data_IF_898380448529
#
_entry.id   IF_898380448529
#
_cell.length_a   1.000
_cell.length_b   1.000
_cell.length_c   1.000
_cell.angle_alpha   90.00
_cell.angle_beta   90.00
_cell.angle_gamma   90.00
#
_symmetry.space_group_name_H-M   'P 1'
#
loop_
_entity.id
_entity.type
_entity.pdbx_description
1 polymer ?
#
# COMPACT_ATOMS: atom_id res chain seq x y z
N UNK A 1 8.50 24.07 -80.32
CA UNK A 1 7.24 23.61 -78.88
C UNK A 1 6.57 23.07 -79.11
N UNK A 2 6.68 21.33 -79.03
CA UNK A 2 5.22 20.46 -79.30
C UNK A 2 5.45 19.27 -77.86
N UNK A 3 4.19 18.88 -77.80
CA UNK A 3 3.61 18.45 -76.66
C UNK A 3 4.04 16.93 -76.42
N UNK A 4 4.29 16.61 -75.83
CA UNK A 4 3.44 15.09 -74.79
C UNK A 4 3.76 13.95 -75.11
N UNK A 5 3.86 13.20 -73.66
CA UNK A 5 3.39 11.84 -73.16
C UNK A 5 4.03 10.42 -73.93
N UNK A 6 4.13 9.64 -73.17
CA UNK A 6 3.48 8.14 -72.38
C UNK A 6 4.62 7.15 -73.47
N UNK A 7 5.20 5.89 -72.36
CA UNK A 7 5.30 4.65 -72.97
C UNK A 7 5.66 3.75 -71.98
N UNK A 8 4.15 2.97 -71.86
CA UNK A 8 4.09 1.34 -71.63
C UNK A 8 5.03 0.68 -70.51
N UNK A 9 4.33 -0.32 -69.50
CA UNK A 9 4.38 -1.58 -68.92
C UNK A 9 5.50 -3.35 -70.03
N UNK A 10 5.90 -3.54 -68.66
CA UNK A 10 5.53 -4.90 -68.54
C UNK A 10 6.07 -5.99 -69.21
N UNK A 11 6.91 -7.53 -67.72
CA UNK A 11 7.41 -8.37 -68.71
C UNK A 11 8.57 -8.92 -69.33
N UNK A 12 9.43 -9.96 -68.83
CA UNK A 12 9.07 -11.34 -68.90
C UNK A 12 10.59 -12.01 -68.14
N UNK A 13 10.77 -12.71 -67.17
CA UNK A 13 10.67 -14.18 -67.39
C UNK A 13 11.99 -15.30 -67.92
N UNK A 14 12.47 -15.47 -66.71
CA UNK A 14 13.78 -16.83 -67.22
C UNK A 14 13.75 -17.77 -66.01
N UNK A 15 13.25 -18.98 -66.14
CA UNK A 15 13.29 -19.96 -65.67
C UNK A 15 14.69 -20.96 -64.61
N UNK A 16 15.19 -21.16 -63.96
CA UNK A 16 15.55 -22.60 -63.80
C UNK A 16 15.37 -23.59 -62.86
N UNK A 17 15.74 -24.96 -62.73
CA UNK A 17 14.52 -25.78 -62.33
C UNK A 17 15.27 -26.96 -61.09
N UNK A 18 14.75 -27.02 -60.16
CA UNK A 18 14.71 -27.61 -58.89
C UNK A 18 16.35 -29.13 -58.85
N UNK A 19 16.90 -29.43 -57.81
CA UNK A 19 17.11 -30.27 -57.56
C UNK A 19 17.03 -30.59 -55.37
N UNK A 20 15.84 -31.18 -55.11
CA UNK A 20 15.48 -31.35 -53.36
C UNK A 20 16.94 -31.82 -53.47
N UNK A 21 16.73 -31.71 -51.53
CA UNK A 21 17.45 -32.77 -50.67
C UNK A 21 16.49 -32.69 -49.22
N UNK A 22 16.31 -33.97 -49.26
CA UNK A 22 15.58 -33.78 -48.19
C UNK A 22 16.58 -34.15 -47.20
N UNK A 23 17.14 -33.79 -45.68
CA UNK A 23 17.46 -34.24 -44.51
C UNK A 23 16.70 -33.55 -43.06
N UNK A 24 15.91 -34.98 -42.79
CA UNK A 24 15.52 -34.82 -41.18
C UNK A 24 16.67 -35.27 -40.44
N UNK A 25 16.07 -33.50 -39.93
CA UNK A 25 17.09 -33.93 -38.23
C UNK A 25 15.43 -33.20 -37.48
N UNK A 26 15.07 -33.86 -36.66
CA UNK A 26 13.74 -33.50 -35.64
C UNK A 26 14.40 -32.68 -34.84
N UNK A 27 14.59 -31.28 -34.90
CA UNK A 27 14.14 -30.53 -33.55
C UNK A 27 12.69 -30.82 -32.91
N UNK A 28 12.86 -31.41 -32.24
CA UNK A 28 11.68 -31.56 -30.86
C UNK A 28 10.93 -30.05 -30.72
N UNK A 29 9.99 -29.51 -31.49
CA UNK A 29 9.32 -28.66 -30.73
C UNK A 29 8.90 -28.78 -29.18
N UNK A 30 9.86 -28.31 -28.35
CA UNK A 30 9.35 -28.45 -26.92
C UNK A 30 8.61 -27.06 -26.89
N UNK A 31 7.19 -27.66 -27.17
CA UNK A 31 5.85 -26.54 -26.33
C UNK A 31 6.32 -26.84 -24.90
N UNK A 32 6.83 -25.61 -24.75
CA UNK A 32 6.19 -24.93 -23.68
C UNK A 32 5.16 -24.08 -23.71
N UNK A 33 3.93 -24.30 -23.52
CA UNK A 33 3.20 -24.74 -22.65
C UNK A 33 3.46 -23.90 -21.10
N UNK A 34 2.30 -23.15 -20.82
CA UNK A 34 2.50 -22.19 -20.24
C UNK A 34 2.51 -20.42 -20.75
N UNK A 35 1.52 -20.19 -21.19
CA UNK A 35 0.81 -18.68 -20.85
C UNK A 35 0.30 -18.49 -20.04
N UNK A 36 0.54 -18.62 -18.86
CA UNK A 36 0.11 -18.46 -18.07
C UNK A 36 0.29 -16.74 -17.20
N UNK A 37 -0.62 -15.74 -17.55
CA UNK A 37 -0.27 -13.93 -17.39
C UNK A 37 -0.43 -14.24 -15.77
N UNK A 38 -0.57 -15.16 -14.98
CA UNK A 38 -1.05 -15.51 -13.45
C UNK A 38 0.32 -15.06 -12.33
N UNK A 39 1.30 -13.78 -12.96
CA UNK A 39 2.64 -13.16 -12.38
C UNK A 39 1.26 -12.34 -11.16
N UNK A 40 1.23 -12.74 -10.20
CA UNK A 40 0.30 -12.30 -8.81
C UNK A 40 1.38 -11.46 -8.91
N UNK A 41 1.25 -9.96 -9.00
CA UNK A 41 2.05 -9.01 -8.30
C UNK A 41 1.73 -8.60 -6.90
N UNK A 42 2.68 -9.13 -6.49
CA UNK A 42 2.93 -8.69 -4.95
C UNK A 42 3.82 -7.01 -4.81
N UNK A 43 2.64 -5.98 -5.01
CA UNK A 43 3.48 -5.09 -4.12
C UNK A 43 4.13 -4.41 -2.91
N UNK A 44 4.86 -4.74 -2.83
CA UNK A 44 5.73 -5.05 -1.52
C UNK A 44 5.55 -3.11 -0.95
N UNK A 45 3.98 -3.14 -0.12
CA UNK A 45 4.20 -1.72 0.13
C UNK A 45 4.92 -0.76 0.73
N UNK A 46 6.21 -0.92 1.08
CA UNK A 46 7.36 -0.31 1.93
C UNK A 46 8.17 0.75 1.50
N UNK A 47 7.88 0.87 0.29
CA UNK A 47 9.15 2.03 -0.58
C UNK A 47 8.41 2.74 -1.53
N UNK A 48 7.26 3.16 -2.19
CA UNK A 48 7.05 4.01 -3.25
C UNK A 48 6.65 5.32 -2.48
N UNK A 49 7.33 6.49 -3.31
CA UNK A 49 6.86 7.78 -3.04
C UNK A 49 5.64 8.40 -3.14
N UNK A 50 4.86 7.55 -3.92
CA UNK A 50 3.11 7.89 -4.09
C UNK A 50 2.36 7.13 -3.35
N UNK A 51 2.93 6.49 -2.53
CA UNK A 51 1.50 6.08 -1.23
C UNK A 51 1.41 6.75 -0.33
N UNK A 52 1.68 7.83 0.00
CA UNK A 52 1.69 8.61 1.07
C UNK A 52 2.54 7.50 2.50
N UNK A 53 2.06 8.68 3.75
CA UNK A 53 2.78 7.96 5.03
C UNK A 53 1.97 6.58 5.19
N UNK A 54 2.57 5.71 5.67
CA UNK A 54 1.97 4.42 6.09
C UNK A 54 2.70 4.08 7.36
N UNK A 55 1.80 3.27 8.43
CA UNK A 55 2.57 2.72 9.64
C UNK A 55 2.90 1.50 9.36
N UNK A 56 4.16 1.59 9.84
CA UNK A 56 5.41 0.56 9.65
C UNK A 56 5.26 -0.83 10.77
N UNK A 57 4.66 -0.26 11.53
CA UNK A 57 5.11 -0.77 13.18
C UNK A 57 4.43 -0.19 14.49
N UNK A 58 4.22 -0.52 15.51
CA UNK A 58 3.83 0.25 17.13
C UNK A 58 4.32 -0.66 18.28
N UNK A 59 4.60 0.45 18.92
CA UNK A 59 5.17 -0.29 20.31
C UNK A 59 4.38 0.57 21.15
N UNK A 60 4.43 0.30 23.09
CA UNK A 60 3.77 0.70 23.96
C UNK A 60 4.38 2.20 23.54
N UNK A 61 5.16 3.06 23.55
CA UNK A 61 5.34 4.40 23.39
C UNK A 61 4.78 4.95 22.11
N UNK A 62 4.53 4.11 21.22
CA UNK A 62 4.06 5.30 19.85
C UNK A 62 4.34 4.45 18.67
N UNK A 63 4.54 5.00 17.27
CA UNK A 63 4.50 4.26 16.50
C UNK A 63 5.61 4.13 15.19
N UNK A 64 6.16 3.48 14.25
CA UNK A 64 6.83 3.62 13.49
C UNK A 64 6.01 3.62 11.81
N UNK A 65 7.14 4.90 11.10
CA UNK A 65 6.48 5.22 9.46
C UNK A 65 7.37 4.35 9.08
N UNK A 66 6.82 4.60 7.39
CA UNK A 66 7.69 3.64 6.37
C UNK A 66 8.81 4.77 6.20
N UNK A 67 9.44 6.12 6.48
CA UNK A 67 10.30 6.60 6.20
C UNK A 67 11.22 6.71 7.74
N UNK A 68 10.81 5.31 7.90
CA UNK A 68 11.95 5.33 9.22
C UNK A 68 11.49 6.27 10.75
N UNK A 69 10.55 7.68 10.63
CA UNK A 69 10.58 8.82 11.57
C UNK A 69 9.38 7.59 12.77
N UNK A 70 10.23 7.59 14.03
CA UNK A 70 9.35 7.42 15.48
C UNK A 70 8.46 8.24 15.93
N UNK A 71 7.42 8.48 15.87
CA UNK A 71 6.64 9.34 16.42
C UNK A 71 6.15 8.74 17.98
N UNK A 72 6.19 9.25 18.93
CA UNK A 72 6.14 9.10 20.49
C UNK A 72 4.49 9.57 21.17
N UNK A 73 4.09 8.39 21.35
CA UNK A 73 2.63 9.19 21.39
C UNK A 73 1.78 8.83 20.70
N UNK A 74 0.04 9.38 21.22
CA UNK A 74 -1.06 8.77 20.38
C UNK A 74 -1.27 9.83 19.04
N UNK A 75 -1.52 9.69 18.08
CA UNK A 75 -0.87 10.09 16.75
C UNK A 75 -2.10 10.49 15.66
N UNK A 76 -2.41 11.72 15.48
CA UNK A 76 -3.27 11.47 13.72
C UNK A 76 -2.49 11.68 12.32
N UNK A 77 -3.05 10.53 11.96
CA UNK A 77 -2.59 10.20 10.72
C UNK A 77 -3.17 9.89 9.65
N UNK A 78 -2.84 10.85 8.37
CA UNK A 78 -3.15 11.79 6.85
C UNK A 78 -2.66 10.79 5.76
N UNK A 79 -3.25 11.37 4.91
CA UNK A 79 -2.07 10.74 3.65
C UNK A 79 -0.66 11.05 3.48
N UNK A 80 -0.86 12.13 4.25
CA UNK A 80 0.42 13.52 3.66
C UNK A 80 1.12 13.98 4.82
N UNK A 81 0.41 13.63 5.82
CA UNK A 81 0.99 14.25 7.65
C UNK A 81 0.35 13.21 8.35
N UNK A 82 0.95 13.70 9.68
CA UNK A 82 1.16 13.00 10.89
C UNK A 82 1.23 14.09 11.65
N UNK A 83 0.72 13.97 12.68
CA UNK A 83 0.07 14.84 13.92
C UNK A 83 0.13 14.29 15.40
N UNK A 84 0.76 14.44 15.98
CA UNK A 84 0.92 14.09 17.80
C UNK A 84 -0.67 14.60 17.88
N UNK A 85 -1.44 13.53 18.83
CA UNK A 85 -3.07 13.96 19.16
C UNK A 85 -2.83 14.15 20.67
N UNK A 86 -3.31 14.87 21.57
CA UNK A 86 -4.00 15.39 22.64
C UNK A 86 -4.47 14.42 23.34
N UNK A 87 -4.53 13.24 23.55
CA UNK A 87 -5.31 12.60 23.92
C UNK A 87 -4.74 11.05 24.72
N UNK A 88 -4.69 11.00 26.20
CA UNK A 88 -3.85 10.15 26.57
C UNK A 88 -4.71 8.66 27.25
N UNK A 89 -5.97 8.78 27.31
CA UNK A 89 -7.12 7.54 26.86
C UNK A 89 -8.43 7.74 26.52
N UNK A 90 -9.28 6.58 26.65
CA UNK A 90 -10.35 6.82 25.78
C UNK A 90 -11.95 8.17 26.23
N UNK A 91 -11.11 8.29 27.33
CA UNK A 91 -12.02 9.32 28.33
C UNK A 91 -11.96 10.53 27.59
N UNK A 92 -11.01 10.69 26.89
CA UNK A 92 -9.84 12.12 26.48
C UNK A 92 -10.53 12.10 25.33
N UNK A 93 -11.48 11.02 24.77
CA UNK A 93 -11.25 11.22 23.04
C UNK A 93 -13.31 11.81 23.56
N UNK A 94 -13.40 13.23 22.81
CA UNK A 94 -14.77 14.03 22.76
C UNK A 94 -14.76 14.77 21.44
N UNK A 95 -15.66 15.37 21.23
CA UNK A 95 -15.76 16.12 20.07
C UNK A 95 -14.49 17.66 19.61
N UNK A 96 -14.13 18.15 21.02
CA UNK A 96 -13.25 18.21 20.62
C UNK A 96 -11.75 18.52 20.21
N UNK A 97 -11.34 17.08 20.79
CA UNK A 97 -10.25 16.27 20.25
C UNK A 97 -10.59 15.94 18.57
N UNK A 98 -11.93 15.47 18.18
CA UNK A 98 -11.80 15.50 16.84
C UNK A 98 -12.22 16.21 16.10
N UNK A 99 -12.31 17.65 16.79
CA UNK A 99 -12.58 18.22 15.85
C UNK A 99 -11.42 18.90 14.62
N UNK A 100 -10.43 18.59 14.82
CA UNK A 100 -9.21 18.54 13.63
C UNK A 100 -9.69 17.56 12.68
N UNK A 101 -10.42 16.55 12.59
CA UNK A 101 -10.84 15.80 11.30
C UNK A 101 -11.99 16.70 10.40
N UNK A 102 -12.58 17.17 11.72
CA UNK A 102 -13.91 17.94 10.78
C UNK A 102 -13.70 18.98 9.99
N UNK A 103 -12.57 19.57 10.19
CA UNK A 103 -11.85 21.05 9.75
C UNK A 103 -11.13 20.61 9.12
N UNK A 104 -10.59 19.85 8.60
CA UNK A 104 -9.69 19.91 7.28
C UNK A 104 -10.38 19.71 5.76
N UNK A 105 -9.48 20.49 4.89
CA UNK A 105 -9.79 20.72 3.64
C UNK A 105 -8.61 19.56 2.79
N UNK A 106 -8.90 18.77 2.00
CA UNK A 106 -9.73 18.21 1.46
C UNK A 106 -10.47 16.87 2.58
N UNK A 107 -11.77 17.41 2.60
CA UNK A 107 -12.37 16.21 3.79
C UNK A 107 -12.50 14.81 3.72
N UNK A 108 -12.32 14.38 4.63
CA UNK A 108 -12.35 12.93 5.02
C UNK A 108 -13.04 12.09 5.01
N UNK A 109 -13.12 10.91 4.11
CA UNK A 109 -14.18 10.46 3.67
C UNK A 109 -14.28 9.19 4.79
N UNK A 110 -13.38 8.57 5.54
CA UNK A 110 -13.55 7.84 6.67
C UNK A 110 -12.39 8.37 7.57
N UNK A 111 -12.68 8.22 9.25
CA UNK A 111 -11.69 8.03 10.05
C UNK A 111 -12.00 7.13 10.74
N UNK A 112 -10.49 6.34 11.06
CA UNK A 112 -10.48 5.31 11.76
C UNK A 112 -9.80 5.37 13.29
N UNK A 113 -10.49 4.61 14.08
CA UNK A 113 -9.96 5.57 15.55
C UNK A 113 -9.65 4.15 16.21
N UNK A 114 -8.20 3.81 16.30
CA UNK A 114 -7.76 3.02 17.01
C UNK A 114 -7.26 2.68 18.82
N UNK A 115 -8.53 2.81 19.34
CA UNK A 115 -8.11 2.94 20.70
C UNK A 115 -7.12 1.70 22.05
N UNK A 116 -6.29 1.51 21.04
CA UNK A 116 -4.96 0.90 21.91
C UNK A 116 -5.83 -0.71 22.03
N UNK A 117 -5.49 -0.99 22.67
CA UNK A 117 -5.66 -2.61 23.36
C UNK A 117 -7.01 -3.04 24.04
N UNK A 118 -7.75 -1.81 24.22
CA UNK A 118 -8.90 -1.46 24.92
C UNK A 118 -10.26 -2.24 24.10
N UNK A 119 -10.81 -2.53 24.79
CA UNK A 119 -12.75 -2.46 23.88
C UNK A 119 -13.27 -1.39 24.47
N UNK A 120 -13.35 -0.91 23.33
CA UNK A 120 -14.65 0.77 23.74
C UNK A 120 -15.93 0.10 23.72
N UNK A 121 -16.56 0.77 24.89
CA UNK A 121 -17.56 0.20 25.23
C UNK A 121 -18.70 0.78 24.42
N UNK A 122 -19.47 0.45 24.12
CA UNK A 122 -21.19 0.54 23.27
C UNK A 122 -21.77 1.96 23.38
N UNK A 123 -21.76 2.52 24.20
CA UNK A 123 -22.34 3.94 24.52
C UNK A 123 -20.88 5.07 23.87
N UNK A 124 -20.02 4.68 23.65
CA UNK A 124 -18.88 5.42 23.81
C UNK A 124 -18.86 5.58 22.03
N UNK A 125 -18.95 4.31 21.37
CA UNK A 125 -18.90 4.10 20.15
C UNK A 125 -19.52 4.93 19.61
N UNK A 126 -21.13 4.55 19.95
CA UNK A 126 -21.99 5.33 19.39
C UNK A 126 -22.25 7.11 19.69
N UNK A 127 -21.46 7.80 20.60
CA UNK A 127 -21.39 9.05 20.85
C UNK A 127 -20.32 9.71 19.63
N UNK A 128 -19.21 8.99 19.44
CA UNK A 128 -18.39 9.24 18.29
C UNK A 128 -18.86 9.29 16.96
N UNK A 129 -19.91 7.94 16.58
CA UNK A 129 -20.51 7.99 15.39
C UNK A 129 -21.53 8.83 15.20
N UNK A 130 -22.10 9.11 16.05
CA UNK A 130 -23.39 10.03 16.05
C UNK A 130 -22.92 11.71 15.73
N UNK A 131 -21.87 12.23 16.69
CA UNK A 131 -20.79 13.15 15.53
C UNK A 131 -20.60 13.42 14.59
N UNK A 132 -19.85 12.33 14.58
CA UNK A 132 -18.79 12.07 13.21
C UNK A 132 -19.88 12.32 11.81
N UNK A 133 -21.15 11.69 12.01
CA UNK A 133 -22.30 12.05 11.32
C UNK A 133 -22.62 12.60 11.23
N UNK A 134 -22.67 13.72 11.89
CA UNK A 134 -23.31 15.45 11.90
C UNK A 134 -22.30 15.75 10.63
N UNK A 135 -20.75 15.58 10.39
CA UNK A 135 -19.86 16.03 10.20
C UNK A 135 -19.88 15.09 8.34
N UNK A 136 -20.91 14.24 8.12
CA UNK A 136 -20.57 13.13 7.17
C UNK A 136 -19.20 12.87 6.84
N UNK A 137 -18.69 12.27 8.30
CA UNK A 137 -17.45 11.15 8.06
C UNK A 137 -17.95 9.93 8.78
N UNK A 138 -17.37 9.24 7.71
CA UNK A 138 -17.73 7.39 8.37
C UNK A 138 -16.29 6.99 9.11
N UNK A 139 -16.80 6.53 10.54
CA UNK A 139 -15.71 6.18 11.76
C UNK A 139 -15.96 4.63 11.70
N UNK A 140 -14.70 3.69 11.44
CA UNK A 140 -14.30 2.97 12.52
C UNK A 140 -13.79 2.97 13.60
N UNK A 141 -14.32 2.07 14.62
CA UNK A 141 -13.66 2.10 15.98
C UNK A 141 -13.00 0.41 15.85
N UNK A 142 -11.95 0.99 16.31
CA UNK A 142 -10.67 -0.64 15.95
C UNK A 142 -9.83 -0.91 17.27
N UNK A 143 -9.06 -2.19 17.69
CA UNK A 143 -7.77 -1.90 18.00
C UNK A 143 -6.62 -0.71 17.26
N UNK A 144 -5.89 -0.96 17.98
CA UNK A 144 -4.84 0.14 16.77
C UNK A 144 -3.93 -1.05 16.05
N UNK A 145 -3.89 -2.24 16.23
CA UNK A 145 -3.11 -3.51 15.48
C UNK A 145 -3.98 -3.24 14.71
N UNK A 146 -5.33 -3.53 14.38
CA UNK A 146 -6.22 -3.13 13.42
C UNK A 146 -6.33 -2.37 12.77
N UNK A 147 -6.58 -1.15 13.41
CA UNK A 147 -6.76 0.46 12.95
C UNK A 147 -5.56 0.56 11.78
N UNK A 148 -4.17 0.44 12.25
CA UNK A 148 -3.30 0.64 11.68
C UNK A 148 -2.90 0.01 10.06
N UNK A 149 -3.47 -1.27 9.87
CA UNK A 149 -3.45 -2.22 8.95
C UNK A 149 -4.92 -1.80 7.73
N UNK A 150 -5.53 -1.27 8.72
CA UNK A 150 -6.80 -1.00 8.05
C UNK A 150 -6.51 0.57 7.17
N UNK A 151 -6.10 1.46 8.07
CA UNK A 151 -5.41 2.62 7.81
C UNK A 151 -4.77 2.54 6.30
N UNK A 152 -3.33 1.80 6.32
CA UNK A 152 -2.52 1.44 5.41
C UNK A 152 -3.33 1.21 4.15
N UNK A 153 -4.56 0.10 4.16
CA UNK A 153 -5.06 -0.16 2.91
C UNK A 153 -5.86 0.83 1.97
N UNK A 154 -6.57 1.45 2.98
CA UNK A 154 -7.70 2.54 2.88
C UNK A 154 -6.36 3.68 1.68
N UNK A 155 -5.51 3.97 2.64
CA UNK A 155 -4.31 4.59 2.05
C UNK A 155 -3.85 4.61 0.75
N UNK A 156 -3.34 3.43 0.57
CA UNK A 156 -3.06 2.76 -0.53
C UNK A 156 -3.66 3.09 -1.56
N UNK A 157 -5.24 2.60 -1.47
CA UNK A 157 -5.99 2.83 -2.49
C UNK A 157 -6.43 4.09 -3.00
N UNK A 158 -5.73 5.11 -2.58
CA UNK A 158 -5.57 6.90 -2.68
C UNK A 158 -7.14 7.46 -1.93
N UNK A 159 -7.52 6.75 -1.14
CA UNK A 159 -8.75 7.29 -0.32
C UNK A 159 -8.44 8.54 0.71
N UNK A 160 -9.43 9.38 0.41
CA UNK A 160 -9.20 9.79 1.90
C UNK A 160 -9.60 9.61 3.05
N UNK A 161 -8.28 8.70 3.40
CA UNK A 161 -8.60 8.58 5.28
C UNK A 161 -7.94 9.03 5.67
N UNK A 162 -8.44 9.01 7.02
CA UNK A 162 -7.51 9.92 8.19
C UNK A 162 -7.17 8.46 9.33
N UNK A 163 -6.00 8.45 10.21
CA UNK A 163 -6.44 7.57 11.50
C UNK A 163 -6.05 8.22 12.69
N UNK A 164 -6.83 8.04 13.68
CA UNK A 164 -6.48 8.71 15.40
C UNK A 164 -6.06 7.33 16.51
N UNK A 165 -4.86 7.67 16.69
CA UNK A 165 -4.45 5.83 17.15
C UNK A 165 -3.62 6.29 18.43
N UNK A 166 -3.99 5.58 19.56
CA UNK A 166 -3.23 5.36 20.60
C UNK A 166 -2.30 4.02 21.02
N UNK A 167 -1.31 4.71 21.10
CA UNK A 167 -0.13 3.25 21.44
C UNK A 167 -1.08 2.05 22.42
N UNK A 168 -0.62 0.71 22.22
CA UNK A 168 -1.21 -0.16 23.04
C UNK A 168 -0.50 -0.41 24.44
N UNK A 169 -1.31 -0.72 25.58
CA UNK A 169 -0.41 -0.52 26.84
C UNK A 169 -0.03 -1.82 27.04
N UNK A 170 -0.56 -3.09 26.43
CA UNK A 170 0.17 -4.30 26.13
C UNK A 170 0.05 -4.67 24.99
N UNK A 171 1.70 -5.60 24.62
CA UNK A 171 1.67 -5.86 23.18
C UNK A 171 2.09 -7.56 23.11
N UNK A 172 1.01 -8.29 22.78
CA UNK A 172 1.07 -9.68 22.00
C UNK A 172 1.81 -9.83 21.18
N UNK A 173 3.10 -10.04 20.60
CA UNK A 173 4.16 -10.54 20.38
C UNK A 173 3.18 -12.17 19.32
N UNK A 174 2.78 -11.72 18.22
CA UNK A 174 2.39 -13.29 17.30
C UNK A 174 3.88 -13.77 17.22
N UNK A 175 3.52 -15.40 16.79
CA UNK A 175 4.99 -15.74 16.14
C UNK A 175 5.50 -15.45 15.08
N UNK A 176 4.32 -15.06 13.76
CA UNK A 176 4.59 -14.21 12.84
C UNK A 176 5.33 -13.20 13.03
N UNK A 177 5.54 -12.27 14.01
CA UNK A 177 6.07 -11.05 14.33
C UNK A 177 7.87 -11.05 14.29
N UNK A 178 7.53 -11.96 14.83
CA UNK A 178 9.21 -12.16 15.63
C UNK A 178 9.98 -12.91 14.45
N UNK A 179 9.48 -13.63 13.83
CA UNK A 179 10.08 -14.21 12.70
C UNK A 179 10.36 -12.78 11.46
N UNK A 180 9.54 -12.03 11.20
CA UNK A 180 9.78 -10.84 10.60
C UNK A 180 11.06 -9.91 11.25
N UNK A 181 11.44 -9.64 12.17
CA UNK A 181 12.25 -9.03 13.32
C UNK A 181 13.47 -9.69 12.95
N UNK A 182 13.73 -10.93 13.36
CA UNK A 182 14.80 -11.55 13.24
C UNK A 182 15.38 -11.49 11.99
N UNK A 183 14.54 -11.65 11.03
CA UNK A 183 15.02 -11.57 9.58
C UNK A 183 15.91 -10.42 9.19
N UNK A 184 15.05 -9.31 8.95
CA UNK A 184 15.25 -8.05 8.65
C UNK A 184 16.54 -7.55 9.78
N UNK A 185 17.20 -8.00 11.11
CA UNK A 185 18.06 -7.82 11.82
C UNK A 185 19.76 -8.59 11.21
N UNK A 186 19.05 -10.08 10.80
CA UNK A 186 20.00 -10.94 10.11
C UNK A 186 20.71 -10.30 8.52
N UNK A 187 19.30 -9.64 7.71
CA UNK A 187 19.83 -8.92 6.31
C UNK A 187 21.02 -7.87 6.92
N UNK A 188 20.86 -6.86 8.00
CA UNK A 188 21.21 -5.97 8.30
C UNK A 188 22.83 -6.26 8.74
N UNK A 189 22.97 -7.76 9.11
CA UNK A 189 24.22 -8.22 9.49
C UNK A 189 24.71 -8.43 8.53
N UNK A 190 24.30 -9.18 7.36
CA UNK A 190 24.42 -9.50 6.23
C UNK A 190 25.37 -8.95 5.35
N UNK A 191 24.52 -7.61 5.20
CA UNK A 191 25.25 -6.32 4.37
C UNK A 191 26.43 -6.21 4.74
N UNK A 192 26.44 -5.62 6.27
CA UNK A 192 27.42 -4.83 6.93
C UNK A 192 29.16 -6.05 6.71
N UNK A 193 28.85 -7.28 6.68
CA UNK A 193 29.84 -8.24 6.59
C UNK A 193 30.73 -8.44 5.17
N UNK A 194 29.46 -7.56 4.17
CA UNK A 194 29.46 -7.67 2.62
C UNK A 194 30.41 -6.66 1.99
N UNK A 195 30.72 -5.48 2.77
CA UNK A 195 31.09 -4.54 2.49
C UNK A 195 32.49 -4.13 3.14
N UNK A 196 32.95 -5.49 3.91
CA UNK A 196 34.64 -5.58 4.11
C UNK A 196 35.57 -6.74 3.34
#
# INVERSE_FOLDING_TARGET
MSFMYNLKRSVYFTASILIRTINTSGIWRHTKAYDCDGKTKVNIFNTQQDLGIMITGYSQYGFRLNNDIVIIGPIAVFPKSVLSWNVDNLNDINEESLSLFTTLEPKIDVLILGVGDQTPTSSFSKKILHFMKTHKINVEVLRTEQACATFNFLNAENRMVASALIPPVHITYNENDVLGSNVNRLKQLSFENSDK
#
